data_IF_488796054854
#
_entry.id   IF_488796054854
#
_cell.length_a   1.000
_cell.length_b   1.000
_cell.length_c   1.000
_cell.angle_alpha   90.00
_cell.angle_beta   90.00
_cell.angle_gamma   90.00
#
_symmetry.space_group_name_H-M   'P 1'
#
loop_
_entity.id
_entity.type
_entity.pdbx_description
1 polymer ?
#
# COMPACT_ATOMS: atom_id res chain seq x y z
N UNK A 1 -8.20 -6.54 -2.78
CA UNK A 1 -7.45 -6.68 -2.05
C UNK A 1 -7.54 -5.28 -1.08
N UNK A 2 -6.96 -3.97 -1.93
CA UNK A 2 -7.03 -2.74 -1.85
C UNK A 2 -8.35 -2.28 -0.44
N UNK A 3 -9.65 -2.62 -1.21
CA UNK A 3 -11.01 -2.37 -0.40
C UNK A 3 -10.99 -3.24 1.43
N UNK A 4 -10.17 -4.45 1.09
CA UNK A 4 -9.60 -5.20 3.08
C UNK A 4 -8.68 -4.21 3.60
N UNK A 5 -7.89 -3.34 2.88
CA UNK A 5 -7.24 -2.54 3.80
C UNK A 5 -7.62 -1.15 4.58
N UNK A 6 -8.47 -0.86 4.03
CA UNK A 6 -9.61 0.12 5.02
C UNK A 6 -9.80 -0.49 6.67
N UNK A 7 -10.33 -1.78 6.84
CA UNK A 7 -10.56 -2.03 8.09
C UNK A 7 -9.09 -2.17 8.74
N UNK A 8 -8.30 -2.69 8.00
CA UNK A 8 -6.56 -2.98 8.37
C UNK A 8 -5.89 -1.66 8.86
N UNK A 9 -5.97 -0.59 7.84
CA UNK A 9 -5.96 0.69 8.37
C UNK A 9 -6.62 1.23 9.63
N UNK A 10 -7.73 1.23 9.57
CA UNK A 10 -8.17 1.47 10.78
C UNK A 10 -8.31 0.75 12.14
N UNK A 11 -7.88 -0.60 12.21
CA UNK A 11 -7.55 -1.10 13.04
C UNK A 11 -6.20 -0.81 13.77
N UNK A 12 -4.90 -0.63 12.46
CA UNK A 12 -3.95 -0.50 12.90
C UNK A 12 -3.70 1.02 13.73
N UNK A 13 -4.47 2.05 13.07
CA UNK A 13 -4.66 3.42 13.08
C UNK A 13 -5.20 3.55 14.92
N UNK A 14 -6.55 2.94 14.91
CA UNK A 14 -7.52 3.67 16.62
C UNK A 14 -7.03 2.10 17.53
N UNK A 15 -6.69 0.59 17.26
CA UNK A 15 -6.38 -0.17 18.10
C UNK A 15 -4.91 -0.48 18.25
N UNK A 16 -4.51 -0.36 17.54
CA UNK A 16 -2.68 -0.99 17.61
C UNK A 16 -1.61 -0.52 16.62
N UNK A 17 -1.86 1.03 17.28
CA UNK A 17 -0.96 1.90 16.23
C UNK A 17 0.41 1.38 16.67
N UNK A 18 1.22 0.95 17.38
CA UNK A 18 2.40 0.03 17.82
C UNK A 18 2.81 -1.30 16.69
N UNK A 19 1.86 -2.37 16.46
CA UNK A 19 1.70 -2.98 15.55
C UNK A 19 2.51 -2.82 14.19
N UNK A 20 3.41 -2.80 14.21
CA UNK A 20 4.15 -2.58 12.60
C UNK A 20 3.71 -3.53 11.43
N UNK A 21 3.60 -4.48 11.87
CA UNK A 21 2.99 -5.92 10.99
C UNK A 21 1.80 -5.50 10.26
N UNK A 22 0.85 -5.05 11.43
CA UNK A 22 -0.53 -4.63 10.91
C UNK A 22 -0.34 -3.72 9.91
N UNK A 23 0.58 -2.80 10.08
CA UNK A 23 0.90 -1.23 9.27
C UNK A 23 0.98 -1.65 7.70
N UNK A 24 2.16 -2.46 7.92
CA UNK A 24 2.50 -3.43 6.51
C UNK A 24 2.21 -3.89 6.07
N UNK A 25 0.97 -4.84 6.68
CA UNK A 25 -0.47 -5.91 5.84
C UNK A 25 -0.82 -4.76 4.88
N UNK A 26 -1.71 -3.71 5.78
CA UNK A 26 -2.51 -2.45 5.32
C UNK A 26 -1.65 -1.87 3.97
N UNK A 27 -0.36 -1.83 4.18
CA UNK A 27 0.26 -1.50 2.88
C UNK A 27 0.26 -2.40 2.14
N UNK A 28 0.78 -3.25 1.96
CA UNK A 28 0.85 -4.10 0.61
C UNK A 28 -0.34 -4.38 0.10
N UNK A 29 -1.59 -4.30 1.30
CA UNK A 29 -3.33 -4.36 0.64
C UNK A 29 -3.32 -3.62 -0.30
N UNK A 30 -3.06 -2.52 -0.33
CA UNK A 30 -3.29 -1.07 -0.41
C UNK A 30 -2.58 -0.99 -1.70
N UNK A 31 -1.15 -0.73 -1.47
CA UNK A 31 -0.56 -0.85 -2.66
C UNK A 31 -0.41 -1.57 -3.99
N UNK A 32 -0.90 -3.13 -3.54
CA UNK A 32 -0.86 -3.69 -4.73
C UNK A 32 -1.82 -3.94 -5.72
N UNK A 33 -3.30 -2.50 -5.54
CA UNK A 33 -3.59 -1.74 -6.64
C UNK A 33 -2.94 -1.27 -7.46
N UNK A 34 -1.69 -0.68 -7.08
CA UNK A 34 -1.59 0.59 -8.18
C UNK A 34 -0.99 -0.88 -9.27
N UNK A 35 -0.58 -1.69 -9.18
CA UNK A 35 0.39 -2.83 -10.17
C UNK A 35 -0.63 -2.65 -11.54
N UNK A 36 -1.95 -2.73 -11.53
CA UNK A 36 -3.02 -2.45 -12.88
C UNK A 36 -3.09 -1.32 -12.93
N UNK A 37 -2.76 -0.59 -12.55
CA UNK A 37 -2.25 0.90 -13.66
C UNK A 37 -1.17 0.89 -14.23
N UNK A 38 -1.83 1.10 -15.97
CA UNK A 38 -1.11 0.91 -16.69
C UNK A 38 -0.21 2.23 -16.82
N UNK A 39 0.92 2.34 -17.80
CA UNK A 39 1.74 3.84 -18.12
C UNK A 39 1.43 4.78 -18.34
N UNK A 40 -0.13 4.70 -18.94
CA UNK A 40 -0.79 5.42 -19.88
C UNK A 40 -1.41 6.16 -19.04
N UNK A 41 -1.71 5.49 -17.77
CA UNK A 41 -2.96 5.61 -16.47
C UNK A 41 -4.13 5.02 -16.72
N UNK A 42 -4.27 3.99 -17.68
CA UNK A 42 -5.71 3.23 -17.76
C UNK A 42 -5.58 2.23 -16.98
N UNK A 43 -6.27 1.51 -16.62
CA UNK A 43 -6.84 1.01 -15.57
C UNK A 43 -6.95 -0.85 -16.25
N UNK A 44 -6.31 -2.03 -15.04
CA UNK A 44 -6.52 -3.20 -15.58
C UNK A 44 -7.38 -3.93 -14.37
N UNK A 45 -8.59 -4.25 -14.49
CA UNK A 45 -9.34 -5.44 -13.71
C UNK A 45 -8.25 -5.82 -12.77
N UNK A 46 -7.14 -6.59 -13.11
CA UNK A 46 -6.47 -7.57 -12.73
C UNK A 46 -5.12 -8.08 -12.76
N UNK A 47 -4.27 -9.17 -12.65
CA UNK A 47 -3.22 -9.91 -13.19
C UNK A 47 -4.16 -11.08 -13.38
N UNK A 48 -3.90 -11.87 -14.61
CA UNK A 48 -3.97 -13.38 -14.66
C UNK A 48 -2.86 -13.80 -14.20
N UNK A 49 -2.32 -15.01 -13.42
CA UNK A 49 -1.46 -15.58 -12.85
C UNK A 49 -1.65 -16.93 -13.16
N UNK A 50 -2.46 -17.20 -14.13
CA UNK A 50 -2.75 -18.65 -14.88
C UNK A 50 -1.72 -18.86 -15.58
N UNK A 51 -0.49 -20.35 -15.48
CA UNK A 51 0.62 -20.51 -16.36
C UNK A 51 0.30 -20.13 -17.72
N UNK A 52 -1.07 -20.43 -18.41
CA UNK A 52 -1.24 -20.07 -19.75
C UNK A 52 -1.50 -18.45 -19.96
N UNK A 53 -1.63 -18.10 -19.12
CA UNK A 53 -1.97 -16.32 -19.53
C UNK A 53 -1.79 -15.73 -18.04
N UNK A 54 -0.24 -15.33 -18.25
CA UNK A 54 0.43 -13.96 -17.55
C UNK A 54 0.45 -12.83 -17.72
N UNK A 55 -0.44 -12.11 -18.17
CA UNK A 55 -0.98 -10.79 -18.68
C UNK A 55 -1.77 -10.11 -17.82
N UNK A 56 -1.77 -8.60 -17.60
CA UNK A 56 -3.27 -8.03 -17.48
C UNK A 56 -4.04 -8.15 -17.89
N UNK A 57 -5.67 -8.24 -17.51
CA UNK A 57 -6.55 -7.86 -18.06
C UNK A 57 -6.87 -6.61 -18.70
N UNK A 58 -7.91 -6.64 -20.70
CA UNK A 58 -7.65 -5.15 -20.69
C UNK A 58 -8.54 -4.75 -20.42
N UNK A 59 -10.29 -5.19 -19.61
CA UNK A 59 -10.63 -4.07 -19.45
C UNK A 59 -10.63 -3.95 -17.85
N UNK A 60 -10.68 -2.51 -17.36
CA UNK A 60 -10.77 -2.00 -16.04
C UNK A 60 -11.94 -2.69 -15.09
N UNK A 61 -13.11 -3.11 -15.62
CA UNK A 61 -13.91 -3.96 -14.65
C UNK A 61 -14.36 -3.17 -13.18
N UNK A 62 -13.86 -4.07 -12.47
CA UNK A 62 -14.68 -3.50 -10.51
C UNK A 62 -13.45 -2.94 -10.36
N UNK A 63 -12.42 -3.21 -11.07
CA UNK A 63 -11.12 -2.07 -10.60
C UNK A 63 -11.00 -0.45 -9.46
N UNK A 64 -12.23 0.05 -9.83
CA UNK A 64 -12.66 1.16 -9.06
C UNK A 64 -12.59 1.07 -8.35
N UNK A 65 -13.79 -0.17 -8.16
CA UNK A 65 -14.33 0.16 -6.34
C UNK A 65 -12.84 -1.44 -5.64
N UNK A 66 -12.27 -1.65 -5.88
CA UNK A 66 -11.23 -2.69 -5.36
C UNK A 66 -10.08 -1.47 -5.41
N UNK A 67 -9.96 -0.29 -6.13
CA UNK A 67 -8.91 0.96 -6.06
C UNK A 67 -9.23 1.99 -4.55
N UNK A 68 -10.87 1.99 -4.61
CA UNK A 68 -11.22 2.73 -3.16
C UNK A 68 -10.35 2.52 -1.92
N UNK A 69 -10.12 1.44 -1.67
CA UNK A 69 -8.98 1.49 -0.74
C UNK A 69 -7.80 2.11 -0.75
N UNK A 70 -7.14 1.91 -1.38
CA UNK A 70 -6.11 2.61 -1.72
C UNK A 70 -6.56 4.09 -1.45
N UNK A 71 -7.47 4.80 -2.53
CA UNK A 71 -7.67 6.07 -2.67
C UNK A 71 -7.74 6.46 -1.34
N UNK A 72 -8.71 6.04 -0.62
CA UNK A 72 -9.08 6.13 0.93
C UNK A 72 -8.60 6.10 2.02
N UNK A 73 -7.19 5.34 1.32
CA UNK A 73 -6.01 5.56 3.13
C UNK A 73 -4.37 5.98 2.14
N UNK A 74 -4.79 6.65 1.21
CA UNK A 74 -3.38 7.17 0.10
C UNK A 74 -2.26 8.04 0.87
N UNK A 75 -1.34 8.00 1.77
CA UNK A 75 -0.95 8.87 2.36
C UNK A 75 0.61 8.26 2.64
N UNK A 76 1.13 9.34 3.36
CA UNK A 76 2.74 8.55 3.89
C UNK A 76 2.74 8.52 5.79
N UNK A 77 3.13 7.50 5.90
CA UNK A 77 3.06 6.74 7.19
C UNK A 77 4.52 6.80 7.84
N UNK A 78 4.72 7.15 8.91
CA UNK A 78 5.89 6.93 9.63
C UNK A 78 5.71 5.96 10.60
N UNK A 79 6.29 4.48 10.50
CA UNK A 79 5.86 3.54 11.83
C UNK A 79 6.92 2.93 12.48
N UNK A 80 6.85 3.04 13.89
CA UNK A 80 8.02 2.21 14.58
C UNK A 80 7.58 0.69 14.43
N UNK A 81 9.20 0.21 14.23
CA UNK A 81 9.29 -1.10 13.50
C UNK A 81 9.77 -2.09 14.60
N UNK A 82 9.85 -1.33 15.70
CA UNK A 82 10.48 -2.00 17.17
C UNK A 82 12.04 -2.16 16.51
N UNK A 83 13.15 -3.24 17.37
CA UNK A 83 13.93 -3.49 17.56
C UNK A 83 14.76 -3.77 16.08
N UNK A 84 13.73 -4.86 15.86
CA UNK A 84 14.67 -5.11 14.31
C UNK A 84 14.49 -4.58 13.27
N UNK A 85 13.48 -3.52 12.95
CA UNK A 85 12.86 -3.23 11.89
C UNK A 85 13.41 -1.39 11.75
N UNK A 86 13.70 -0.92 13.27
CA UNK A 86 13.81 0.66 13.29
C UNK A 86 12.37 1.04 12.80
N UNK A 87 12.64 2.75 11.97
CA UNK A 87 11.57 2.81 11.48
C UNK A 87 11.63 3.10 10.18
N UNK A 88 10.11 2.72 9.53
CA UNK A 88 9.50 2.10 8.36
C UNK A 88 9.07 3.53 7.81
N UNK A 89 8.89 3.83 6.72
CA UNK A 89 8.40 4.98 5.62
C UNK A 89 7.12 3.90 4.86
N UNK A 90 6.16 3.94 4.78
CA UNK A 90 5.29 3.48 4.01
C UNK A 90 4.56 4.65 2.68
N UNK A 91 4.74 4.52 1.76
CA UNK A 91 4.30 5.79 1.04
C UNK A 91 5.20 6.76 0.57
N UNK A 92 6.29 6.93 1.11
CA UNK A 92 7.63 7.86 1.47
C UNK A 92 8.30 7.39 1.55
N UNK A 93 10.10 8.61 1.78
CA UNK A 93 11.00 8.89 1.60
C UNK A 93 11.56 9.24 3.03
N UNK A 94 12.44 8.55 4.19
CA UNK A 94 12.57 9.38 4.88
C UNK A 94 13.91 9.72 4.91
N UNK A 95 14.56 11.09 5.38
CA UNK A 95 16.04 11.39 4.87
C UNK A 95 15.95 12.52 6.51
N UNK A 96 17.06 11.53 6.97
CA UNK A 96 17.54 12.25 8.31
C UNK A 96 18.35 13.25 8.31
N UNK A 97 18.24 14.81 9.36
CA UNK A 97 18.77 15.82 9.12
C UNK A 97 19.76 15.66 10.29
N UNK A 98 21.02 15.50 10.06
CA UNK A 98 22.04 16.21 10.78
C UNK A 98 22.47 17.39 10.60
N UNK A 99 22.16 18.41 11.43
CA UNK A 99 22.65 20.14 11.73
C UNK A 99 24.39 19.84 11.30
N UNK A 100 25.06 21.25 10.80
CA UNK A 100 26.33 21.09 10.44
C UNK A 100 27.06 21.41 12.44
N UNK A 101 28.12 20.87 12.85
CA UNK A 101 28.69 21.23 13.96
C UNK A 101 29.03 22.78 13.81
N UNK A 102 29.06 23.39 14.65
CA UNK A 102 29.38 24.77 14.85
C UNK A 102 31.06 24.82 15.40
#
# INVERSE_FOLDING_TARGET
AALNSVALYAHAFMQEPSNSWLWRLAACASGGSLTNVRSDGSASMGMHAGNDMLSRDDYSADFGVGFYGHWRNAGAYLVCGGADLGWLCLFCDLTRYSPASS
#
